data_IF_713166793980
#
_entry.id   IF_713166793980
#
_cell.length_a   1.000
_cell.length_b   1.000
_cell.length_c   1.000
_cell.angle_alpha   90.00
_cell.angle_beta   90.00
_cell.angle_gamma   90.00
#
_symmetry.space_group_name_H-M   'P 1'
#
loop_
_entity.id
_entity.type
_entity.pdbx_description
1 polymer ?
#
# COMPACT_ATOMS: atom_id res chain seq x y z
N UNK A 1 -28.03 25.73 59.30
CA UNK A 1 -27.75 24.35 58.64
C UNK A 1 -28.77 24.14 57.91
N UNK A 2 -28.50 23.98 56.44
CA UNK A 2 -29.38 23.27 55.45
C UNK A 2 -28.78 23.87 53.81
N UNK A 3 -28.62 22.15 53.36
CA UNK A 3 -28.68 22.73 52.14
C UNK A 3 -28.39 21.33 51.19
N UNK A 4 -28.52 20.14 51.26
CA UNK A 4 -27.72 19.50 50.06
C UNK A 4 -28.13 19.45 48.78
N UNK A 5 -26.93 19.60 48.09
CA UNK A 5 -27.19 19.50 46.50
C UNK A 5 -26.12 18.76 45.77
N UNK A 6 -26.99 17.50 45.60
CA UNK A 6 -27.32 16.81 44.17
C UNK A 6 -25.53 16.53 43.50
N UNK A 7 -25.01 15.40 43.85
CA UNK A 7 -23.86 14.70 42.76
C UNK A 7 -24.21 14.82 41.57
N UNK A 8 -23.10 15.83 40.81
CA UNK A 8 -22.92 16.13 39.25
C UNK A 8 -22.44 14.88 38.74
N UNK A 9 -23.12 13.72 38.34
CA UNK A 9 -22.95 12.78 37.35
C UNK A 9 -22.12 13.10 36.07
N UNK A 10 -20.94 13.70 36.31
CA UNK A 10 -20.74 13.69 34.46
C UNK A 10 -20.41 12.73 33.49
N UNK A 11 -21.40 11.93 33.08
CA UNK A 11 -21.66 10.77 32.11
C UNK A 11 -20.67 11.24 30.80
N UNK A 12 -19.44 11.47 30.38
CA UNK A 12 -18.81 11.47 29.48
C UNK A 12 -19.22 10.17 28.27
N UNK A 13 -20.33 10.35 27.62
CA UNK A 13 -21.11 9.25 26.79
C UNK A 13 -20.23 9.69 25.24
N UNK A 14 -18.93 8.54 24.83
CA UNK A 14 -18.98 8.28 23.72
C UNK A 14 -18.54 8.88 22.33
N UNK A 15 -17.71 9.00 22.14
CA UNK A 15 -17.26 9.10 20.68
C UNK A 15 -15.84 9.56 20.69
N UNK A 16 -14.94 8.95 19.58
CA UNK A 16 -14.74 8.42 18.21
C UNK A 16 -13.57 7.64 18.54
N UNK A 17 -13.66 6.52 17.35
CA UNK A 17 -12.28 5.99 17.07
C UNK A 17 -12.11 4.63 15.90
N UNK A 18 -12.82 4.90 14.91
CA UNK A 18 -12.79 4.15 14.14
C UNK A 18 -11.53 4.14 13.53
N UNK A 19 -10.56 3.98 14.34
CA UNK A 19 -9.33 3.61 13.48
C UNK A 19 -9.21 2.44 12.67
N UNK A 20 -10.12 1.37 13.11
CA UNK A 20 -9.49 -0.07 12.16
C UNK A 20 -10.02 -0.88 11.02
N UNK A 21 -10.99 0.01 10.32
CA UNK A 21 -11.31 0.03 8.99
C UNK A 21 -10.78 0.55 7.88
N UNK A 22 -9.21 1.57 7.82
CA UNK A 22 -8.67 2.17 7.44
C UNK A 22 -7.30 1.26 7.27
N UNK A 23 -7.43 1.06 8.36
CA UNK A 23 -5.92 0.04 8.25
C UNK A 23 -5.64 -1.42 7.87
N UNK A 24 -7.25 -1.77 7.78
CA UNK A 24 -7.65 -3.19 6.82
C UNK A 24 -7.99 -2.68 5.36
N UNK A 25 -8.45 -1.76 5.24
CA UNK A 25 -8.37 -1.52 3.41
C UNK A 25 -7.03 -1.38 2.81
N UNK A 26 -6.53 -0.21 3.60
CA UNK A 26 -5.10 -0.38 2.59
C UNK A 26 -4.15 -0.97 3.00
N UNK A 27 -4.10 -2.01 3.82
CA UNK A 27 -3.83 -3.71 3.53
C UNK A 27 -3.87 -4.32 2.53
N UNK A 28 -5.29 -4.54 2.65
CA UNK A 28 -6.18 -5.15 1.33
C UNK A 28 -5.82 -4.85 0.00
N UNK A 29 -5.79 -3.27 -0.72
CA UNK A 29 -4.98 -2.69 -1.76
C UNK A 29 -3.14 -2.73 -1.90
N UNK A 30 -2.62 -2.85 -0.45
CA UNK A 30 -0.98 -3.55 -0.79
C UNK A 30 -0.95 -4.75 -1.38
N UNK A 31 -1.74 -5.45 -0.37
CA UNK A 31 -1.84 -6.96 -1.10
C UNK A 31 -2.30 -7.12 -2.26
N UNK A 32 -3.02 -6.46 -2.94
CA UNK A 32 -3.18 -6.45 -4.26
C UNK A 32 -2.18 -6.12 -5.35
N UNK A 33 -1.45 -4.60 -4.76
CA UNK A 33 -0.45 -4.44 -5.84
C UNK A 33 0.70 -5.43 -5.59
N UNK A 34 0.73 -6.06 -4.57
CA UNK A 34 2.52 -7.26 -4.24
C UNK A 34 1.87 -8.26 -5.08
N UNK A 35 0.59 -9.14 -5.48
CA UNK A 35 0.31 -9.82 -5.58
C UNK A 35 0.28 -9.67 -7.40
N UNK A 36 -0.62 -8.73 -8.16
CA UNK A 36 -0.34 -7.84 -9.36
C UNK A 36 0.99 -8.13 -9.72
N UNK A 37 2.10 -7.53 -9.10
CA UNK A 37 3.73 -8.00 -9.56
C UNK A 37 3.62 -8.90 -9.81
N UNK A 38 3.52 -9.92 -8.98
CA UNK A 38 4.30 -11.42 -8.36
C UNK A 38 3.60 -12.09 -9.82
N UNK A 39 1.96 -11.37 -10.65
CA UNK A 39 1.75 -12.58 -11.26
C UNK A 39 1.54 -12.09 -12.39
N UNK A 40 2.16 -11.01 -12.92
CA UNK A 40 2.44 -10.22 -14.08
C UNK A 40 3.13 -10.64 -15.33
N UNK A 41 3.68 -11.59 -14.94
CA UNK A 41 4.39 -12.50 -15.87
C UNK A 41 5.98 -11.20 -16.83
N UNK A 42 6.18 -10.01 -16.52
CA UNK A 42 6.24 -9.17 -16.82
C UNK A 42 7.91 -9.14 -16.16
N UNK A 43 8.83 -9.21 -17.05
CA UNK A 43 10.25 -9.10 -16.31
C UNK A 43 10.78 -7.67 -15.27
N UNK A 44 10.71 -7.79 -14.29
CA UNK A 44 11.09 -6.66 -13.27
C UNK A 44 12.63 -6.10 -12.95
N UNK A 45 12.76 -5.00 -13.69
CA UNK A 45 14.25 -4.80 -13.91
C UNK A 45 14.52 -3.70 -12.73
N UNK A 46 15.43 -4.44 -11.83
CA UNK A 46 16.12 -3.49 -10.47
C UNK A 46 17.42 -2.84 -10.54
N UNK A 47 17.88 -2.04 -10.72
CA UNK A 47 19.45 -1.49 -10.38
C UNK A 47 20.21 -2.44 -11.97
N UNK A 48 19.63 -2.38 -12.83
CA UNK A 48 20.16 -2.91 -13.88
C UNK A 48 20.03 -3.96 -14.29
N UNK A 49 19.52 -4.73 -13.34
CA UNK A 49 19.34 -6.51 -13.53
C UNK A 49 18.12 -6.95 -13.69
N UNK A 50 17.71 -7.90 -13.96
CA UNK A 50 16.52 -8.75 -14.22
C UNK A 50 15.95 -9.47 -13.26
N UNK A 51 14.99 -9.76 -12.92
CA UNK A 51 14.29 -10.57 -11.76
C UNK A 51 12.93 -11.45 -12.53
N UNK A 52 12.33 -12.34 -11.57
CA UNK A 52 11.04 -12.73 -12.14
C UNK A 52 10.28 -11.98 -11.10
N UNK A 53 8.84 -12.35 -11.79
CA UNK A 53 7.78 -11.89 -11.52
C UNK A 53 7.79 -12.01 -9.72
N UNK A 54 7.88 -13.04 -9.35
CA UNK A 54 8.00 -13.90 -7.93
C UNK A 54 8.73 -12.99 -7.03
N UNK A 55 10.38 -13.00 -7.85
CA UNK A 55 11.35 -12.60 -7.10
C UNK A 55 11.03 -10.76 -6.60
N UNK A 56 10.73 -10.35 -7.65
CA UNK A 56 9.79 -8.86 -7.34
C UNK A 56 8.68 -8.56 -6.77
N UNK A 57 7.92 -9.59 -6.17
CA UNK A 57 6.73 -9.49 -5.14
C UNK A 57 7.50 -9.81 -4.11
N UNK A 58 8.84 -10.77 -3.89
CA UNK A 58 9.78 -11.16 -2.54
C UNK A 58 10.11 -10.05 -2.28
N UNK A 59 10.82 -9.65 -3.26
CA UNK A 59 11.27 -8.50 -2.97
C UNK A 59 10.44 -7.16 -2.63
N UNK A 60 9.59 -6.46 -2.91
CA UNK A 60 8.64 -5.86 -2.31
C UNK A 60 8.15 -6.33 -1.39
N UNK A 61 7.30 -7.26 -1.03
CA UNK A 61 7.54 -7.35 0.15
C UNK A 61 8.47 -7.55 1.10
N UNK A 62 9.43 -7.70 1.30
CA UNK A 62 10.14 -7.70 2.11
C UNK A 62 10.95 -6.07 2.61
N UNK A 63 10.43 -4.91 1.48
CA UNK A 63 10.52 -3.62 1.87
C UNK A 63 9.48 -3.38 2.33
N UNK A 64 8.14 -3.94 2.34
CA UNK A 64 7.12 -3.43 2.16
C UNK A 64 6.19 -3.78 4.45
N UNK A 65 7.36 -5.19 5.09
CA UNK A 65 7.72 -6.00 5.96
C UNK A 65 8.65 -4.34 6.54
N UNK A 66 9.60 -4.23 6.38
CA UNK A 66 10.60 -3.14 6.92
C UNK A 66 9.93 -2.10 6.96
N UNK A 67 9.46 -1.51 6.02
CA UNK A 67 9.22 -0.31 5.48
C UNK A 67 7.29 0.38 6.51
N UNK A 68 6.64 -0.74 6.80
CA UNK A 68 5.05 -0.76 7.24
C UNK A 68 5.19 0.51 8.10
N UNK A 69 5.34 0.72 9.08
CA UNK A 69 5.39 1.99 10.47
C UNK A 69 5.62 3.39 9.21
N UNK A 70 6.39 3.21 8.15
CA UNK A 70 6.24 4.51 7.18
C UNK A 70 5.02 4.98 6.28
N UNK A 71 4.32 3.66 5.90
CA UNK A 71 3.48 3.54 4.68
C UNK A 71 1.92 3.58 5.45
N UNK A 72 1.26 4.36 5.47
CA UNK A 72 -0.36 4.19 5.61
C UNK A 72 -1.12 4.51 4.38
N UNK A 73 -0.56 4.66 3.59
CA UNK A 73 -1.40 4.18 2.01
C UNK A 73 -0.83 3.49 1.43
N UNK A 74 -1.55 2.81 0.16
CA UNK A 74 -1.45 2.19 -0.93
C UNK A 74 -0.16 3.33 -2.04
N UNK A 75 -0.58 4.38 -1.98
CA UNK A 75 0.14 5.39 -2.40
C UNK A 75 1.18 5.55 -2.23
N UNK A 76 1.48 5.48 -0.43
CA UNK A 76 2.49 5.89 0.00
C UNK A 76 3.53 4.60 0.08
N UNK A 77 2.83 3.27 -0.03
CA UNK A 77 3.65 2.23 -0.73
C UNK A 77 4.38 1.90 -1.85
N UNK A 78 3.53 2.60 -3.19
CA UNK A 78 4.19 3.03 -4.59
C UNK A 78 5.35 4.03 -4.27
N UNK A 79 4.96 4.72 -3.80
CA UNK A 79 6.21 6.03 -3.74
C UNK A 79 7.33 5.84 -2.88
N UNK A 80 7.22 5.31 -1.64
CA UNK A 80 8.19 4.91 -1.31
C UNK A 80 9.14 4.17 -1.01
N UNK A 81 8.35 2.80 -1.33
CA UNK A 81 8.82 1.29 -0.98
C UNK A 81 9.29 0.71 -2.64
N UNK A 82 8.22 1.11 -3.93
CA UNK A 82 7.55 0.27 -4.60
C UNK A 82 8.38 0.65 -5.95
N UNK A 83 8.57 2.46 -5.80
CA UNK A 83 9.02 3.14 -7.26
C UNK A 83 10.16 2.90 -8.06
N UNK A 84 11.62 2.75 -6.92
CA UNK A 84 12.67 2.89 -6.56
C UNK A 84 13.53 2.05 -5.53
N UNK A 85 14.77 1.58 -6.05
CA UNK A 85 15.90 1.43 -4.78
C UNK A 85 15.88 2.70 -3.57
N UNK A 86 15.38 1.74 -2.45
CA UNK A 86 16.14 2.93 -1.27
C UNK A 86 17.37 2.91 -1.04
N UNK A 87 18.63 2.10 -1.73
CA UNK A 87 19.90 2.36 -1.82
C UNK A 87 20.25 3.08 -2.77
N UNK A 88 19.87 2.54 -4.21
CA UNK A 88 20.37 3.49 -5.27
C UNK A 88 19.39 4.53 -5.62
N UNK A 89 18.36 4.99 -5.46
CA UNK A 89 17.56 6.24 -5.98
C UNK A 89 17.07 5.32 -7.18
N UNK A 90 17.70 4.33 -8.21
CA UNK A 90 17.38 4.03 -9.03
C UNK A 90 15.86 3.42 -9.39
N UNK A 91 14.92 3.72 -10.63
CA UNK A 91 13.75 3.48 -10.49
C UNK A 91 13.52 2.16 -11.14
N UNK A 92 12.74 1.41 -10.77
CA UNK A 92 12.15 0.06 -11.12
C UNK A 92 11.18 -0.03 -12.15
N UNK A 93 11.93 -0.88 -13.13
CA UNK A 93 10.66 -1.14 -14.40
C UNK A 93 10.27 -2.20 -14.54
N UNK A 94 9.22 -2.38 -15.36
CA UNK A 94 8.74 -3.85 -15.63
C UNK A 94 8.96 -3.71 -17.19
N UNK A 95 8.77 -4.63 -18.03
CA UNK A 95 9.39 -5.38 -19.26
C UNK A 95 8.47 -6.44 -19.55
N UNK A 96 7.18 -6.24 -20.06
CA UNK A 96 6.26 -7.29 -20.74
C UNK A 96 6.47 -7.26 -22.01
N UNK A 97 6.16 -8.78 -21.96
CA UNK A 97 5.82 -9.34 -23.47
C UNK A 97 4.99 -8.24 -24.39
N UNK A 98 5.96 -7.92 -25.61
CA UNK A 98 5.64 -7.24 -26.81
C UNK A 98 5.19 -5.66 -26.10
N UNK A 99 5.18 -5.21 -25.32
CA UNK A 99 5.39 -3.91 -24.42
C UNK A 99 6.67 -2.99 -23.96
N UNK A 100 6.64 -1.99 -24.31
CA UNK A 100 7.51 -1.06 -23.95
C UNK A 100 8.22 -0.86 -22.52
N UNK A 101 9.34 -1.12 -22.16
CA UNK A 101 9.82 -0.59 -20.37
C UNK A 101 9.18 0.08 -20.11
N UNK A 102 7.83 0.06 -18.99
CA UNK A 102 7.42 0.94 -18.09
C UNK A 102 7.86 1.07 -16.69
N UNK A 103 7.70 2.25 -16.38
CA UNK A 103 8.25 2.62 -14.48
C UNK A 103 7.85 1.54 -13.48
N UNK A 104 7.70 1.20 -12.75
CA UNK A 104 7.08 0.45 -11.62
C UNK A 104 5.91 0.99 -10.95
N UNK A 105 6.25 2.73 -10.56
CA UNK A 105 5.72 3.06 -9.90
C UNK A 105 4.33 3.54 -10.18
N UNK A 106 4.32 4.16 -11.85
CA UNK A 106 3.05 4.41 -12.78
C UNK A 106 2.22 3.08 -12.87
N UNK A 107 3.01 1.98 -13.22
CA UNK A 107 1.87 0.67 -13.43
C UNK A 107 1.59 0.67 -12.09
N UNK A 108 1.86 0.70 -11.48
CA UNK A 108 0.83 0.17 -9.78
C UNK A 108 0.16 1.48 -9.34
N UNK A 109 0.25 2.30 -9.48
CA UNK A 109 -0.62 3.32 -9.72
C UNK A 109 -2.36 3.22 -10.30
N UNK A 110 -1.56 2.99 -11.89
CA UNK A 110 -2.63 2.46 -12.61
C UNK A 110 -3.74 1.16 -12.41
N UNK A 111 -3.00 0.38 -11.29
CA UNK A 111 -3.34 -0.93 -10.72
C UNK A 111 -4.20 -0.62 -9.71
N UNK A 112 -3.90 0.34 -8.69
CA UNK A 112 -4.86 0.59 -7.66
C UNK A 112 -5.66 1.62 -8.13
N UNK A 113 -5.72 2.48 -9.08
CA UNK A 113 -7.10 2.57 -9.72
C UNK A 113 -8.07 2.01 -10.22
N UNK A 114 -7.32 0.53 -10.86
CA UNK A 114 -8.11 -0.14 -11.25
C UNK A 114 -8.98 -0.82 -10.22
N UNK A 115 -8.47 -1.60 -9.39
CA UNK A 115 -8.81 -2.03 -8.17
C UNK A 115 -9.90 -1.32 -7.69
N UNK A 116 -9.43 -0.46 -7.59
CA UNK A 116 -11.04 0.71 -6.45
C UNK A 116 -11.84 1.25 -7.47
N UNK A 117 -11.89 1.08 -8.89
CA UNK A 117 -13.34 1.08 -9.25
C UNK A 117 -14.22 -0.32 -9.87
N UNK A 118 -13.53 -1.15 -9.38
CA UNK A 118 -14.03 -2.25 -9.69
C UNK A 118 -14.52 -2.76 -8.46
N UNK A 119 -13.92 -2.27 -7.04
CA UNK A 119 -14.92 -2.40 -6.10
C UNK A 119 -15.94 -1.75 -5.78
N UNK A 120 -16.15 -0.32 -6.60
CA UNK A 120 -17.09 -0.03 -6.64
C UNK A 120 -18.45 -0.35 -7.43
N UNK A 121 -18.18 -0.56 -8.38
CA UNK A 121 -18.84 -1.26 -9.39
C UNK A 121 -19.77 -2.46 -8.79
N UNK A 122 -18.90 -3.45 -7.81
CA UNK A 122 -19.81 -4.60 -7.05
C UNK A 122 -20.08 -4.62 -5.73
#
# INVERSE_FOLDING_TARGET
MSAARVLTGLFFLLCIGSLAAGDKIENEEIEYLLESVGQSGCIFVRNGSEHSPEDAESHLRLKYRNGKKWVKSAEQFIARLASKSSWTGRIYYLRCDGEDRQPVGEWLTNKLFSYRNEKLEN
#
